data_IF_051502466449
#
_entry.id   IF_051502466449
#
_cell.length_a   1.000
_cell.length_b   1.000
_cell.length_c   1.000
_cell.angle_alpha   90.00
_cell.angle_beta   90.00
_cell.angle_gamma   90.00
#
_symmetry.space_group_name_H-M   'P 1'
#
loop_
_entity.id
_entity.type
_entity.pdbx_description
1 polymer ?
#
# COMPACT_ATOMS: atom_id res chain seq x y z
N UNK A 1 -26.73 -1.55 -1.33
CA UNK A 1 -26.26 -0.57 -0.74
C UNK A 1 -24.52 -0.38 -0.58
N UNK A 2 -23.71 0.53 -1.24
CA UNK A 2 -22.53 0.57 -0.65
C UNK A 2 -22.10 1.15 0.78
N UNK A 3 -21.84 0.31 1.61
CA UNK A 3 -21.55 0.62 3.26
C UNK A 3 -19.76 0.71 2.79
N UNK A 4 -19.71 1.64 4.65
CA UNK A 4 -18.48 1.85 4.36
C UNK A 4 -17.62 0.28 5.05
N UNK A 5 -18.56 -0.63 5.80
CA UNK A 5 -18.35 -1.49 6.31
C UNK A 5 -17.57 -2.59 4.83
N UNK A 6 -18.06 -2.65 4.16
CA UNK A 6 -17.98 -3.34 2.88
C UNK A 6 -16.88 -2.76 2.11
N UNK A 7 -16.44 -1.75 1.73
CA UNK A 7 -15.77 -1.23 0.86
C UNK A 7 -14.06 -1.74 1.73
N UNK A 8 -14.54 -1.42 3.53
CA UNK A 8 -13.21 -1.97 4.44
C UNK A 8 -12.67 -3.34 4.26
N UNK A 9 -14.09 -3.95 3.96
CA UNK A 9 -13.59 -5.57 3.69
C UNK A 9 -13.34 -5.97 2.48
N UNK A 10 -13.11 -4.86 1.21
CA UNK A 10 -12.70 -5.22 0.34
C UNK A 10 -11.23 -4.73 0.33
N UNK A 11 -10.71 -3.26 1.11
CA UNK A 11 -9.44 -2.86 1.17
C UNK A 11 -8.49 -4.31 2.26
N UNK A 12 -9.37 -4.59 3.08
CA UNK A 12 -8.61 -5.79 4.01
C UNK A 12 -8.08 -7.30 3.34
N UNK A 13 -9.13 -7.11 2.48
CA UNK A 13 -8.78 -8.26 1.44
C UNK A 13 -7.45 -8.14 0.43
N UNK A 14 -7.42 -6.75 0.03
CA UNK A 14 -6.25 -6.48 -0.92
C UNK A 14 -5.47 -6.74 0.03
N UNK A 15 -5.25 -6.36 1.15
CA UNK A 15 -4.11 -6.99 2.29
C UNK A 15 -3.39 -7.90 2.22
N UNK A 16 -4.58 -8.87 2.43
CA UNK A 16 -4.04 -10.49 2.64
C UNK A 16 -4.06 -10.89 1.24
N UNK A 17 -4.42 -10.57 -0.13
CA UNK A 17 -4.41 -11.17 -1.53
C UNK A 17 -3.46 -10.68 -1.94
N UNK A 18 -2.58 -9.36 -1.67
CA UNK A 18 -2.01 -8.34 -2.94
C UNK A 18 -0.84 -7.55 -2.10
N UNK A 19 0.60 -8.36 -1.97
CA UNK A 19 0.89 -7.62 -1.03
C UNK A 19 1.39 -6.29 -1.71
N UNK A 20 2.13 -5.92 -0.68
CA UNK A 20 3.16 -4.74 -1.01
C UNK A 20 4.37 -4.74 -1.17
N UNK A 21 4.90 -4.45 -2.24
CA UNK A 21 6.66 -4.75 -2.69
C UNK A 21 7.13 -3.87 -3.84
N UNK A 22 7.85 -3.42 -4.02
CA UNK A 22 9.15 -2.99 -4.47
C UNK A 22 9.84 -3.60 -5.64
N UNK A 23 9.59 -4.93 -5.63
CA UNK A 23 10.65 -5.95 -6.67
C UNK A 23 10.38 -5.44 -7.84
N UNK A 24 9.44 -4.86 -8.56
CA UNK A 24 9.12 -4.40 -10.12
C UNK A 24 10.10 -3.22 -10.23
N UNK A 25 10.56 -2.87 -8.98
CA UNK A 25 11.61 -1.42 -9.11
C UNK A 25 12.56 -1.73 -8.99
N UNK A 26 12.66 -2.39 -8.01
CA UNK A 26 14.39 -3.47 -8.20
C UNK A 26 14.45 -4.29 -9.32
N UNK A 27 14.10 -4.81 -9.92
CA UNK A 27 13.96 -5.25 -11.17
C UNK A 27 14.03 -4.34 -12.78
N UNK A 28 13.33 -3.45 -12.05
CA UNK A 28 13.03 -2.13 -13.26
C UNK A 28 12.12 -3.15 -14.34
N UNK A 29 11.26 -3.66 -13.85
CA UNK A 29 10.43 -4.23 -14.66
C UNK A 29 8.79 -3.79 -14.37
N UNK A 30 8.50 -3.45 -15.88
CA UNK A 30 6.80 -3.01 -15.82
C UNK A 30 5.94 -4.18 -15.54
N UNK A 31 5.31 -4.38 -14.42
CA UNK A 31 3.91 -5.45 -14.69
C UNK A 31 3.40 -5.59 -15.80
N UNK A 32 2.65 -6.56 -15.97
CA UNK A 32 2.01 -6.64 -17.04
C UNK A 32 0.14 -7.09 -16.23
N UNK A 33 0.44 -7.26 -15.01
CA UNK A 33 -0.71 -7.61 -14.23
C UNK A 33 -0.94 -6.84 -12.91
N UNK A 34 -1.52 -6.46 -12.31
CA UNK A 34 -2.09 -6.34 -10.91
C UNK A 34 -2.28 -6.85 -9.70
N UNK A 35 -2.80 -8.66 -10.70
CA UNK A 35 -2.76 -9.33 -9.26
C UNK A 35 -2.09 -9.69 -8.08
N UNK A 36 -0.68 -9.36 -8.42
CA UNK A 36 1.01 -10.04 -7.70
C UNK A 36 1.06 -9.03 -6.38
N UNK A 37 0.32 -7.75 -6.80
CA UNK A 37 0.33 -6.44 -5.64
C UNK A 37 1.32 -5.30 -6.59
N UNK A 38 2.29 -5.06 -5.79
CA UNK A 38 3.52 -4.15 -6.03
C UNK A 38 3.53 -2.99 -5.15
N UNK A 39 3.66 -1.54 -5.40
CA UNK A 39 3.69 -0.21 -5.09
C UNK A 39 2.29 0.37 -4.38
N UNK A 40 2.63 1.47 -4.25
CA UNK A 40 1.01 2.41 -3.91
C UNK A 40 0.57 2.37 -5.43
N UNK A 41 1.10 2.55 -6.57
CA UNK A 41 0.54 2.51 -7.75
C UNK A 41 -0.49 1.55 -8.14
N UNK A 42 0.54 0.21 -8.07
CA UNK A 42 -0.20 -1.13 -8.88
C UNK A 42 -1.38 -1.45 -7.40
N UNK A 43 -1.61 -1.40 -6.29
CA UNK A 43 -2.50 -1.57 -5.33
C UNK A 43 -3.52 -0.56 -5.34
N UNK A 44 -3.15 0.70 -5.58
CA UNK A 44 -4.50 1.41 -5.65
C UNK A 44 -5.44 1.26 -6.87
N UNK A 45 -4.36 1.26 -8.07
CA UNK A 45 -5.26 0.65 -9.64
C UNK A 45 -5.84 -0.87 -9.45
N UNK A 46 -5.50 -2.04 -8.65
CA UNK A 46 -6.10 -2.88 -8.69
C UNK A 46 -7.53 -2.76 -8.02
N UNK A 47 -6.85 -2.22 -6.51
CA UNK A 47 -8.22 -1.80 -5.82
C UNK A 47 -9.32 -0.84 -6.42
N UNK A 48 -8.92 0.57 -7.41
CA UNK A 48 -9.59 0.86 -8.14
C UNK A 48 -10.50 0.45 -9.23
N UNK A 49 -9.69 -0.88 -9.67
CA UNK A 49 -10.34 -1.32 -11.11
C UNK A 49 -11.59 -2.55 -10.04
N UNK A 50 -11.40 -3.03 -9.22
CA UNK A 50 -12.32 -3.62 -7.93
C UNK A 50 -13.64 -2.62 -7.79
N UNK A 51 -13.51 -1.90 -7.43
CA UNK A 51 -14.59 -0.36 -7.27
C UNK A 51 -15.33 -0.49 -8.04
N UNK A 52 -14.67 0.13 -9.42
CA UNK A 52 -15.31 0.33 -10.82
C UNK A 52 -15.59 -0.80 -11.12
N UNK A 53 -14.96 -2.01 -11.09
CA UNK A 53 -16.29 -3.18 -11.64
C UNK A 53 -17.74 -3.51 -10.27
N UNK A 54 -17.50 -3.40 -9.27
CA UNK A 54 -18.71 -3.36 -8.35
C UNK A 54 -19.70 -2.10 -8.76
N UNK A 55 -19.00 -0.91 -9.53
CA UNK A 55 -20.34 0.28 -9.44
C UNK A 55 -20.15 1.00 -8.73
N UNK A 56 -19.29 0.74 -7.81
CA UNK A 56 -18.58 1.97 -6.56
C UNK A 56 -18.20 3.16 -7.64
N UNK A 57 -18.87 4.39 -6.84
CA UNK A 57 -18.19 5.50 -7.22
C UNK A 57 -16.85 6.04 -6.82
N UNK A 58 -15.78 5.75 -7.51
CA UNK A 58 -14.56 6.08 -7.30
C UNK A 58 -13.53 6.62 -8.22
N UNK A 59 -12.44 7.26 -7.84
CA UNK A 59 -11.45 8.01 -8.43
C UNK A 59 -10.00 7.74 -7.84
N UNK A 60 -9.27 7.98 -9.02
CA UNK A 60 -8.04 7.59 -8.87
C UNK A 60 -7.65 9.47 -7.33
N UNK A 61 -6.55 9.30 -6.42
CA UNK A 61 -6.31 10.41 -5.83
C UNK A 61 -4.67 10.26 -5.52
N UNK A 62 -4.19 11.23 -5.08
CA UNK A 62 -2.88 11.97 -5.05
C UNK A 62 -2.01 12.22 -3.68
N UNK A 63 -1.77 11.90 -3.06
CA UNK A 63 -1.11 12.13 -1.45
C UNK A 63 0.23 12.25 -1.14
N UNK A 64 0.68 13.18 -0.32
CA UNK A 64 2.25 13.06 0.18
C UNK A 64 2.78 12.36 1.17
N UNK A 65 3.75 12.06 0.60
CA UNK A 65 5.00 11.31 2.11
C UNK A 65 6.27 12.09 2.03
N UNK A 66 6.45 12.60 3.23
CA UNK A 66 7.97 13.63 2.96
C UNK A 66 8.15 14.70 2.10
N UNK A 67 6.67 15.19 2.05
CA UNK A 67 6.23 16.69 1.64
C UNK A 67 6.42 16.06 -0.34
N UNK A 68 6.49 15.15 -0.92
CA UNK A 68 6.77 14.98 -2.33
C UNK A 68 4.85 14.39 -2.55
N UNK A 69 4.71 14.49 -3.74
CA UNK A 69 3.41 13.78 -4.20
C UNK A 69 3.81 13.17 -5.35
N UNK A 70 3.82 11.58 -4.79
CA UNK A 70 4.45 10.39 -4.74
C UNK A 70 3.46 9.37 -4.61
N UNK A 71 2.79 9.65 -3.57
CA UNK A 71 1.53 8.55 -2.86
C UNK A 71 0.74 8.29 -3.49
N UNK A 72 -0.05 7.47 -3.99
CA UNK A 72 -1.29 6.94 -4.47
C UNK A 72 -2.47 6.47 -3.79
N UNK A 73 -3.53 6.32 -3.82
CA UNK A 73 -4.26 6.30 -3.21
C UNK A 73 -5.93 6.23 -4.26
N UNK A 74 -7.11 5.76 -3.23
CA UNK A 74 -8.42 5.84 -4.03
C UNK A 74 -9.52 6.77 -3.37
N UNK A 75 -10.39 8.01 -3.48
CA UNK A 75 -10.77 8.74 -3.25
C UNK A 75 -12.73 7.92 -3.39
N UNK A 76 -12.96 7.53 -2.81
CA UNK A 76 -14.51 6.75 -2.69
C UNK A 76 -16.11 7.50 -2.51
N UNK A 77 -16.75 7.93 -3.42
CA UNK A 77 -17.87 8.07 -2.54
C UNK A 77 -18.92 7.24 -2.09
N UNK A 78 -19.20 7.77 -0.86
CA UNK A 78 -20.07 6.51 0.04
C UNK A 78 -21.51 7.66 0.39
N UNK A 79 -22.49 7.45 0.08
CA UNK A 79 -23.81 8.70 0.62
C UNK A 79 -23.78 10.02 0.59
N UNK A 80 -22.74 10.25 -0.77
CA UNK A 80 -22.34 11.31 -0.77
C UNK A 80 -21.40 11.96 -0.47
N UNK A 81 -20.52 11.28 0.74
CA UNK A 81 -19.37 11.31 1.60
C UNK A 81 -18.22 11.23 0.87
N UNK A 82 -17.20 12.09 0.80
CA UNK A 82 -15.61 11.56 0.28
C UNK A 82 -14.75 10.49 1.28
N UNK A 83 -14.37 9.80 1.19
CA UNK A 83 -13.59 8.79 2.21
C UNK A 83 -11.97 8.54 1.06
N UNK A 84 -11.16 8.02 1.76
CA UNK A 84 -9.50 8.07 1.47
C UNK A 84 -9.74 6.31 1.54
N UNK A 85 -9.20 5.88 0.59
CA UNK A 85 -8.58 3.99 0.85
C UNK A 85 -7.57 4.21 0.25
N UNK A 86 -6.19 4.05 1.68
CA UNK A 86 -4.95 3.89 1.50
C UNK A 86 -4.63 2.20 0.95
N UNK A 87 -5.07 1.46 0.60
CA UNK A 87 -4.40 0.07 0.42
C UNK A 87 -3.01 0.21 -0.02
N UNK A 88 -2.29 1.47 -0.35
CA UNK A 88 -0.95 1.56 -1.20
C UNK A 88 0.18 2.02 -0.30
N UNK A 89 0.03 2.51 1.24
CA UNK A 89 0.76 2.57 1.65
C UNK A 89 1.96 1.98 2.12
N UNK A 90 1.71 0.63 2.47
CA UNK A 90 2.71 -0.54 2.98
C UNK A 90 2.79 -0.66 4.12
N UNK A 91 1.45 -0.11 4.56
CA UNK A 91 0.98 -0.62 6.43
C UNK A 91 -0.03 -0.66 6.10
N UNK A 92 -0.76 -1.66 7.21
CA UNK A 92 -2.48 -1.99 7.12
C UNK A 92 -3.10 -1.24 7.38
N UNK A 93 -3.43 0.27 6.31
CA UNK A 93 -4.57 1.20 6.97
C UNK A 93 -6.16 0.54 6.47
N UNK A 94 -6.44 -0.40 7.27
CA UNK A 94 -7.50 -1.35 6.70
C UNK A 94 -8.78 -0.35 7.06
N UNK A 95 -8.87 0.53 7.31
CA UNK A 95 -10.32 1.83 7.60
C UNK A 95 -10.54 2.72 6.96
N UNK A 96 -11.47 3.58 6.24
CA UNK A 96 -11.96 4.72 5.18
C UNK A 96 -10.83 6.05 6.18
N UNK A 97 -10.58 6.96 5.33
CA UNK A 97 -10.48 7.91 6.25
C UNK A 97 -11.26 9.17 5.70
N UNK A 98 -12.35 9.50 6.18
CA UNK A 98 -13.44 10.17 5.50
C UNK A 98 -12.89 11.88 5.70
N UNK A 99 -12.83 12.64 4.31
CA UNK A 99 -12.86 13.89 4.51
C UNK A 99 -13.24 14.94 5.35
N UNK A 100 -14.44 14.77 6.42
CA UNK A 100 -15.05 16.02 7.21
C UNK A 100 -14.74 15.40 8.78
N UNK A 101 -14.33 14.32 9.10
CA UNK A 101 -14.43 14.42 10.70
C UNK A 101 -13.07 12.94 10.70
N UNK A 102 -12.46 13.51 11.81
CA UNK A 102 -11.54 12.45 12.21
C UNK A 102 -11.52 11.06 12.42
N UNK A 103 -10.51 9.97 12.27
CA UNK A 103 -11.12 8.54 12.83
C UNK A 103 -9.77 8.12 13.76
N UNK A 104 -10.55 7.04 14.56
CA UNK A 104 -8.65 6.77 15.50
C UNK A 104 -9.15 5.19 15.92
N UNK A 105 -8.39 4.21 15.44
CA UNK A 105 -8.24 3.03 15.25
C UNK A 105 -7.30 2.33 15.59
N UNK A 106 -7.29 1.01 16.00
CA UNK A 106 -6.32 0.00 16.27
C UNK A 106 -6.01 -1.11 15.28
N UNK A 107 -4.84 -1.74 14.47
CA UNK A 107 -5.14 -2.21 14.23
C UNK A 107 -3.99 -3.75 14.10
N UNK A 108 -3.68 -4.48 14.31
CA UNK A 108 -2.20 -5.38 14.46
C UNK A 108 -1.23 -4.97 15.31
N UNK A 109 -1.97 -4.02 16.10
CA UNK A 109 -0.73 -3.23 17.37
C UNK A 109 -0.34 -1.92 16.56
N UNK A 110 -0.69 -1.37 15.61
CA UNK A 110 -0.58 -0.33 15.25
C UNK A 110 -1.67 0.60 15.22
N UNK A 111 -1.62 1.53 15.99
CA UNK A 111 -2.74 2.89 15.66
C UNK A 111 -2.74 3.83 15.09
N UNK A 112 -3.88 4.15 13.56
CA UNK A 112 -3.85 5.10 13.01
C UNK A 112 -4.80 6.15 13.59
N UNK A 113 -4.45 7.56 13.75
CA UNK A 113 -5.43 8.58 13.62
C UNK A 113 -5.38 9.42 12.20
N UNK A 114 -6.53 10.09 12.40
CA UNK A 114 -6.61 11.28 11.27
C UNK A 114 -6.36 12.81 12.02
N UNK A 115 -6.24 14.12 11.31
CA UNK A 115 -5.89 15.12 11.26
C UNK A 115 -6.50 15.88 10.06
N UNK A 116 -7.67 16.84 10.89
CA UNK A 116 -8.50 17.62 9.54
C UNK A 116 -7.56 19.02 9.58
N UNK A 117 -6.83 19.32 8.65
CA UNK A 117 -6.66 20.94 7.92
C UNK A 117 -7.33 21.61 7.21
N UNK A 118 -6.95 22.82 6.70
CA UNK A 118 -8.12 23.16 6.40
C UNK A 118 -8.13 23.25 4.37
N UNK A 119 -7.01 22.67 4.53
CA UNK A 119 -7.05 21.69 2.58
C UNK A 119 -6.28 20.29 2.29
N UNK A 120 -6.33 19.91 3.82
CA UNK A 120 -5.73 18.52 3.92
C UNK A 120 -5.83 17.85 4.84
N UNK A 121 -5.85 15.96 5.15
CA UNK A 121 -6.13 14.98 5.89
C UNK A 121 -4.32 14.65 6.37
N UNK A 122 -4.25 14.97 7.39
CA UNK A 122 -3.24 14.14 7.61
C UNK A 122 -3.43 12.67 8.54
N UNK A 123 -2.75 11.54 8.28
CA UNK A 123 -2.84 10.50 8.62
C UNK A 123 -1.61 10.18 9.16
N UNK A 124 -1.63 10.09 10.56
CA UNK A 124 -0.47 9.71 11.77
C UNK A 124 -0.90 8.05 11.43
N UNK A 125 0.69 7.38 12.09
CA UNK A 125 0.75 6.11 12.03
C UNK A 125 1.77 6.07 14.08
N UNK A 126 1.40 5.16 14.95
CA UNK A 126 2.04 5.10 15.99
C UNK A 126 1.97 3.58 16.15
N UNK A 127 3.50 2.97 16.37
CA UNK A 127 3.94 1.82 16.39
C UNK A 127 5.06 2.01 17.45
N UNK A 128 5.10 1.04 18.31
CA UNK A 128 6.40 1.04 19.22
C UNK A 128 6.29 1.98 19.80
N UNK A 129 5.43 2.96 20.32
CA UNK A 129 5.42 3.78 21.18
C UNK A 129 5.71 5.03 20.18
N UNK A 130 5.90 5.31 18.82
CA UNK A 130 6.41 6.29 18.12
C UNK A 130 5.37 6.73 17.06
N UNK A 131 4.96 7.99 17.27
CA UNK A 131 4.13 8.44 16.15
C UNK A 131 4.88 9.36 15.11
N UNK A 132 4.51 8.67 13.84
CA UNK A 132 4.64 9.52 12.53
C UNK A 132 4.09 10.00 11.59
N UNK A 133 3.84 10.47 10.95
CA UNK A 133 3.25 11.24 9.67
C UNK A 133 3.36 10.01 8.69
N UNK A 134 2.31 9.69 8.73
CA UNK A 134 2.44 8.49 7.31
C UNK A 134 1.87 8.89 5.78
N UNK A 135 1.20 9.96 5.91
CA UNK A 135 0.50 10.74 4.43
C UNK A 135 -0.24 11.62 4.83
N UNK A 136 0.10 12.90 3.62
CA UNK A 136 -0.89 13.96 4.13
C UNK A 136 -1.25 13.95 3.07
N UNK A 137 -2.86 13.97 2.70
CA UNK A 137 -4.01 14.20 1.65
C UNK A 137 -4.54 14.94 1.09
N UNK A 138 -3.99 15.65 0.66
CA UNK A 138 -4.93 17.44 -0.15
C UNK A 138 -6.07 16.47 -0.88
N UNK A 139 -7.08 17.67 0.00
CA UNK A 139 -8.50 17.77 -0.63
C UNK A 139 -8.81 18.06 -2.19
N UNK A 140 -7.81 18.69 -2.73
CA UNK A 140 -7.38 18.75 -4.09
C UNK A 140 -6.66 18.21 -4.35
N UNK A 141 -6.88 16.94 -5.49
CA UNK A 141 -5.53 16.28 -6.04
C UNK A 141 -5.38 16.98 -7.59
N UNK A 142 -4.21 16.16 -8.15
CA UNK A 142 -4.05 16.07 -9.43
C UNK A 142 -5.14 15.28 -10.30
N UNK A 143 -4.93 15.92 -11.75
CA UNK A 143 -6.19 15.05 -12.13
C UNK A 143 -5.49 14.10 -12.43
N UNK A 144 -6.69 12.95 -12.28
CA UNK A 144 -6.41 11.17 -12.35
C UNK A 144 -5.83 10.99 -14.00
N UNK A 145 -5.41 12.10 -14.80
CA UNK A 145 -4.64 11.97 -16.12
C UNK A 145 -3.31 12.06 -15.41
N UNK A 146 -2.88 13.41 -15.24
CA UNK A 146 -2.06 13.61 -14.50
C UNK A 146 -0.99 11.94 -13.18
N UNK A 147 -2.16 11.97 -12.87
CA UNK A 147 -1.44 10.70 -11.83
C UNK A 147 -1.18 9.49 -12.36
N UNK A 148 -1.91 9.18 -13.69
CA UNK A 148 -1.96 7.88 -14.60
C UNK A 148 -0.40 8.02 -14.93
N UNK A 149 -0.05 9.39 -15.78
CA UNK A 149 1.37 9.84 -16.18
C UNK A 149 1.95 9.65 -15.34
N UNK A 150 2.23 9.88 -13.91
CA UNK A 150 3.07 9.60 -13.41
C UNK A 150 3.40 8.29 -12.76
N UNK A 151 2.11 7.39 -12.98
CA UNK A 151 2.27 5.95 -11.94
C UNK A 151 3.06 5.24 -13.15
N UNK A 152 2.38 5.37 -14.99
CA UNK A 152 3.13 4.99 -16.15
C UNK A 152 4.80 5.37 -16.13
N UNK A 153 5.20 6.91 -15.39
CA UNK A 153 6.66 7.02 -15.75
C UNK A 153 7.41 6.24 -14.71
N UNK A 154 6.90 5.91 -13.43
CA UNK A 154 7.53 5.57 -12.22
C UNK A 154 9.19 5.13 -12.15
N UNK A 155 9.02 4.14 -13.51
CA UNK A 155 10.41 3.54 -14.11
C UNK A 155 11.61 3.81 -15.37
N UNK A 156 11.20 5.11 -15.53
CA UNK A 156 12.20 5.68 -16.36
C UNK A 156 13.17 6.41 -15.14
N UNK A 157 13.19 6.30 -14.06
CA UNK A 157 14.00 6.96 -13.28
C UNK A 157 14.33 8.59 -13.15
N UNK A 158 13.13 9.34 -13.28
CA UNK A 158 12.75 10.49 -13.28
C UNK A 158 12.58 11.15 -11.85
N UNK A 159 12.00 9.78 -10.92
CA UNK A 159 11.72 10.07 -9.71
C UNK A 159 12.26 9.04 -8.80
N UNK A 160 13.26 9.96 -7.52
CA UNK A 160 13.48 8.98 -6.34
C UNK A 160 12.79 8.37 -5.72
N UNK A 161 12.19 7.39 -5.86
CA UNK A 161 11.34 6.79 -4.72
C UNK A 161 12.13 6.66 -3.30
N UNK A 162 11.61 6.67 -1.95
CA UNK A 162 12.16 6.43 -0.94
C UNK A 162 12.47 4.73 -0.94
N UNK A 163 11.71 3.98 -1.76
CA UNK A 163 12.18 2.48 -1.38
C UNK A 163 13.11 2.30 -2.99
N UNK A 164 13.91 2.66 -3.33
CA UNK A 164 14.54 2.87 -4.71
C UNK A 164 15.81 1.83 -4.22
N UNK A 165 16.13 1.95 -3.42
CA UNK A 165 17.46 1.42 -2.88
C UNK A 165 17.31 -0.10 -1.82
N UNK A 166 16.29 -0.26 -1.65
CA UNK A 166 16.00 -1.31 -0.39
C UNK A 166 14.54 -2.25 -0.25
N UNK A 167 14.68 -3.10 0.05
CA UNK A 167 13.93 -4.59 -0.22
C UNK A 167 12.38 -4.16 0.57
N UNK A 168 11.14 -4.06 0.03
CA UNK A 168 10.16 -3.49 0.71
C UNK A 168 8.95 -4.74 0.46
N UNK A 169 8.53 -5.34 1.52
CA UNK A 169 7.90 -6.47 1.23
C UNK A 169 6.66 -6.28 2.72
N UNK A 170 5.32 -6.33 2.16
CA UNK A 170 4.50 -6.17 3.53
C UNK A 170 3.15 -7.04 2.75
N UNK A 171 2.42 -7.38 3.79
CA UNK A 171 1.32 -8.25 3.99
C UNK A 171 0.78 -8.55 4.87
N UNK A 172 -1.04 -8.81 5.11
CA UNK A 172 -1.85 -9.22 6.33
C UNK A 172 -1.56 -10.70 5.41
N UNK A 173 -0.89 -11.47 6.82
CA UNK A 173 -1.18 -13.17 7.04
C UNK A 173 -1.68 -13.79 8.11
N UNK A 174 -2.79 -13.95 7.84
CA UNK A 174 -3.92 -14.79 8.75
C UNK A 174 -4.37 -13.95 9.51
N UNK A 175 -3.98 -13.70 11.06
CA UNK A 175 -3.98 -12.14 11.72
C UNK A 175 -2.87 -10.72 12.52
N UNK A 176 -1.85 -11.65 11.39
CA UNK A 176 -0.42 -10.69 11.81
C UNK A 176 -0.09 -9.89 10.50
N UNK A 177 0.14 -8.92 10.82
CA UNK A 177 0.89 -7.83 9.69
C UNK A 177 2.04 -8.17 9.68
N UNK A 178 3.12 -8.14 8.34
CA UNK A 178 4.17 -9.08 8.67
C UNK A 178 4.88 -7.87 7.46
N UNK A 179 6.12 -7.06 7.80
CA UNK A 179 6.38 -5.98 7.06
C UNK A 179 8.06 -6.28 6.85
N UNK A 180 8.96 -7.03 5.61
CA UNK A 180 10.32 -7.15 5.35
C UNK A 180 10.49 -6.03 4.95
N UNK A 181 11.74 -5.33 5.51
CA UNK A 181 12.53 -4.22 5.34
C UNK A 181 14.31 -4.67 5.34
N UNK A 182 14.46 -4.41 4.32
CA UNK A 182 15.86 -4.73 3.87
C UNK A 182 16.42 -6.32 4.40
N UNK A 183 16.70 -6.24 5.37
CA UNK A 183 17.61 -6.98 6.24
C UNK A 183 16.65 -8.14 7.28
N UNK A 184 15.46 -7.12 7.40
CA UNK A 184 14.94 -7.40 8.65
C UNK A 184 13.34 -7.62 8.72
N UNK A 185 12.56 -9.01 9.12
CA UNK A 185 11.35 -9.16 9.19
C UNK A 185 10.83 -8.79 10.22
N UNK A 186 9.55 -7.64 10.35
CA UNK A 186 8.83 -7.29 11.59
C UNK A 186 7.73 -7.96 11.48
N UNK A 187 6.88 -8.42 12.73
CA UNK A 187 5.56 -9.08 12.81
C UNK A 187 5.11 -8.20 13.98
N UNK A 188 3.77 -7.74 13.46
CA UNK A 188 3.05 -6.97 14.29
C UNK A 188 1.40 -7.52 14.33
N UNK A 189 1.28 -7.52 15.67
CA UNK A 189 -0.49 -7.92 15.92
C UNK A 189 -0.34 -7.32 17.03
N UNK A 190 -1.69 -7.55 17.78
CA UNK A 190 -2.73 -6.89 18.70
C UNK A 190 -2.03 -7.23 20.47
N UNK A 191 -1.71 -8.57 20.30
CA UNK A 191 -1.67 -8.72 22.33
C UNK A 191 -0.24 -9.13 22.22
N UNK A 192 0.71 -9.50 21.13
CA UNK A 192 2.05 -10.10 21.16
C UNK A 192 3.40 -8.55 21.27
N UNK A 193 4.43 -8.87 22.10
CA UNK A 193 5.44 -8.56 22.10
C UNK A 193 5.54 -8.23 20.30
N UNK A 194 6.00 -7.49 19.41
CA UNK A 194 6.83 -7.06 18.74
C UNK A 194 7.68 -8.35 18.33
N UNK A 195 7.53 -9.25 17.34
CA UNK A 195 8.62 -9.89 17.08
C UNK A 195 9.71 -9.50 15.61
N UNK A 196 10.94 -9.49 15.55
CA UNK A 196 11.91 -9.33 14.88
C UNK A 196 12.63 -10.59 14.53
N UNK A 197 13.01 -10.66 13.05
CA UNK A 197 14.07 -12.07 12.57
C UNK A 197 15.02 -10.27 11.62
N UNK A 198 16.19 -10.39 12.33
CA UNK A 198 17.31 -9.33 11.53
C UNK A 198 18.25 -10.28 11.19
N UNK A 199 19.09 -9.58 10.02
CA UNK A 199 20.32 -10.25 9.43
C UNK A 199 19.60 -11.32 8.40
N UNK A 200 18.81 -10.85 7.84
CA UNK A 200 18.18 -11.70 6.61
C UNK A 200 19.31 -11.97 5.67
N UNK A 201 19.62 -12.66 5.14
CA UNK A 201 20.32 -12.75 4.05
C UNK A 201 19.59 -12.71 2.14
N UNK A 202 19.94 -11.65 1.99
CA UNK A 202 19.62 -11.44 0.97
C UNK A 202 19.20 -12.31 -0.23
N UNK A 203 20.29 -12.96 0.24
CA UNK A 203 20.28 -14.32 -0.94
C UNK A 203 18.73 -15.26 -0.57
N UNK A 204 18.49 -15.28 0.68
CA UNK A 204 17.57 -16.01 1.32
C UNK A 204 15.99 -15.17 0.97
N UNK A 205 16.22 -13.97 1.00
CA UNK A 205 14.69 -13.36 0.38
C UNK A 205 13.59 -14.00 -0.11
N UNK A 206 13.83 -14.39 -0.78
CA UNK A 206 12.98 -15.22 -1.40
C UNK A 206 11.98 -16.75 -0.64
N UNK A 207 13.34 -17.21 -0.15
CA UNK A 207 12.52 -18.24 1.04
C UNK A 207 11.75 -17.72 2.06
N UNK A 208 12.56 -16.87 2.52
CA UNK A 208 11.70 -16.08 3.37
C UNK A 208 10.27 -15.37 3.25
N UNK A 209 10.48 -14.66 2.03
CA UNK A 209 8.77 -14.42 1.54
C UNK A 209 8.03 -15.60 1.26
N UNK A 210 8.69 -16.33 0.62
CA UNK A 210 8.01 -17.80 0.75
C UNK A 210 7.23 -17.96 1.90
N UNK A 211 7.97 -18.72 3.15
CA UNK A 211 7.98 -18.97 3.93
C UNK A 211 6.80 -18.39 4.85
N UNK A 212 7.08 -17.15 5.19
CA UNK A 212 6.79 -16.25 5.93
C UNK A 212 5.28 -15.64 5.33
N UNK A 213 5.55 -15.27 4.42
CA UNK A 213 4.20 -14.32 3.24
C UNK A 213 3.26 -15.39 2.30
N UNK A 214 3.60 -16.71 2.54
CA UNK A 214 2.80 -17.76 1.42
C UNK A 214 2.84 -17.20 0.23
N UNK A 215 3.75 -16.11 -0.37
CA UNK A 215 3.57 -15.87 -1.55
C UNK A 215 5.34 -16.13 -2.00
N UNK A 216 5.01 -16.67 -3.34
CA UNK A 216 5.88 -17.19 -4.27
C UNK A 216 6.80 -16.16 -5.19
N UNK A 217 7.39 -15.16 -5.06
CA UNK A 217 8.19 -14.32 -5.72
C UNK A 217 8.42 -14.69 -6.95
N UNK A 218 8.74 -15.74 -7.94
CA UNK A 218 9.05 -16.66 -9.04
C UNK A 218 7.78 -16.61 -10.42
N UNK A 219 6.96 -15.97 -9.63
CA UNK A 219 5.67 -15.67 -10.39
C UNK A 219 5.82 -14.63 -10.95
N UNK A 220 6.30 -13.65 -10.11
CA UNK A 220 6.31 -12.13 -10.87
C UNK A 220 7.40 -12.18 -11.87
N UNK A 221 8.21 -13.07 -11.96
CA UNK A 221 9.26 -12.98 -13.02
C UNK A 221 9.11 -14.13 -14.19
N UNK A 222 7.70 -15.47 -14.32
CA UNK A 222 7.63 -16.40 -14.83
C UNK A 222 6.46 -15.44 -15.73
N UNK A 223 5.90 -14.52 -15.68
CA UNK A 223 4.81 -14.20 -16.35
C UNK A 223 4.72 -13.19 -16.98
N UNK A 224 6.40 -11.89 -16.46
CA UNK A 224 6.93 -10.94 -17.26
C UNK A 224 7.83 -11.35 -18.36
N UNK A 225 8.21 -12.57 -18.29
CA UNK A 225 8.85 -13.33 -19.16
C UNK A 225 8.44 -13.76 -20.47
N UNK A 226 8.43 -12.94 -21.68
CA UNK A 226 8.45 -13.79 -23.21
C UNK A 226 9.68 -13.01 -23.52
N UNK A 227 10.56 -14.26 -24.01
CA UNK A 227 11.90 -14.03 -24.48
C UNK A 227 13.31 -13.97 -23.54
N UNK A 228 13.70 -15.17 -23.23
CA UNK A 228 14.76 -15.32 -22.91
C UNK A 228 15.95 -14.94 -22.39
N UNK A 229 16.53 -15.68 -21.30
CA UNK A 229 17.92 -16.07 -20.68
C UNK A 229 18.16 -16.79 -21.19
N UNK A 230 19.40 -17.05 -22.85
CA UNK A 230 19.84 -18.01 -23.07
C UNK A 230 21.71 -17.21 -22.58
#
# INVERSE_FOLDING_TARGET
MTSINYVESLMLNKFKTEPFHNLYLLSKTTPKTLIYGGTCSDKTLSFLNTLKSLGIEAKLHSSLINNQNIHRLVAVNIEGQTYFADVGNGWPSIKLFPKHYEVRYTCYGITYRSEIKPYSLKVYQTRRGEERLSTEIPFESKNEQQIMDDIKNRFDGSVEYPFSTGLRFSQVVDDKFLFLRDDTLLFFCECDKPQDITNIDREKASDIIKKHFQFDVRVLFEENQVSKFS
#
